data_IF_234536309670
#
_entry.id   IF_234536309670
#
_cell.length_a   1.000
_cell.length_b   1.000
_cell.length_c   1.000
_cell.angle_alpha   90.00
_cell.angle_beta   90.00
_cell.angle_gamma   90.00
#
_symmetry.space_group_name_H-M   'P 1'
#
loop_
_entity.id
_entity.type
_entity.pdbx_description
1 polymer ?
#
# COMPACT_ATOMS: atom_id res chain seq x y z
N UNK A 1 -6.56 12.68 10.17
CA UNK A 1 -7.69 12.32 9.83
C UNK A 1 -7.74 10.82 9.73
N UNK A 2 -8.53 10.05 10.51
CA UNK A 2 -8.46 8.66 9.80
C UNK A 2 -8.06 7.86 9.04
N UNK A 3 -7.47 6.91 8.90
CA UNK A 3 -6.83 5.99 7.79
C UNK A 3 -7.42 4.84 7.67
N UNK A 4 -8.58 4.69 6.59
CA UNK A 4 -9.59 3.52 6.20
C UNK A 4 -8.33 2.68 6.02
N UNK A 5 -8.29 1.37 6.73
CA UNK A 5 -8.11 0.08 5.59
C UNK A 5 -8.76 -0.32 4.56
N UNK A 6 -8.65 -1.02 3.56
CA UNK A 6 -8.68 -1.59 2.25
C UNK A 6 -10.58 -2.15 2.69
N UNK A 7 -11.68 -2.07 2.32
CA UNK A 7 -12.93 -1.71 2.45
C UNK A 7 -13.58 -2.78 1.41
N UNK A 8 -13.87 -4.05 1.97
CA UNK A 8 -14.87 -4.49 1.14
C UNK A 8 -16.83 -4.82 1.27
N UNK A 9 -17.51 -5.59 0.91
CA UNK A 9 -18.90 -5.92 0.93
C UNK A 9 -19.36 -6.23 2.39
N UNK A 10 -18.29 -7.21 3.11
CA UNK A 10 -19.05 -8.09 4.10
C UNK A 10 -17.77 -7.78 5.07
N UNK A 11 -16.77 -7.88 5.34
CA UNK A 11 -15.59 -7.56 6.61
C UNK A 11 -16.29 -6.07 7.36
N UNK A 12 -16.09 -6.17 8.78
CA UNK A 12 -15.93 -4.94 10.03
C UNK A 12 -14.88 -3.49 8.52
N UNK A 13 -15.66 -2.44 9.21
CA UNK A 13 -14.63 -1.39 8.43
C UNK A 13 -13.65 -1.14 9.31
N UNK A 14 -12.22 -0.94 9.21
CA UNK A 14 -11.93 -0.87 10.28
C UNK A 14 -10.60 0.34 9.61
N UNK A 15 -9.19 0.55 10.82
CA UNK A 15 -8.59 1.81 9.95
C UNK A 15 -7.61 1.83 11.40
N UNK A 16 -7.12 3.01 11.35
CA UNK A 16 -6.58 3.77 12.41
C UNK A 16 -6.50 5.12 12.46
N UNK A 17 -6.59 5.84 13.96
CA UNK A 17 -6.86 7.02 14.05
C UNK A 17 -6.01 7.45 15.36
N UNK A 18 -6.26 8.64 16.08
CA UNK A 18 -5.79 8.87 17.07
C UNK A 18 -5.93 8.10 18.55
N UNK A 19 -4.95 7.32 19.17
CA UNK A 19 -5.45 6.67 19.91
C UNK A 19 -6.46 7.68 21.32
N UNK A 20 -7.09 6.69 21.46
CA UNK A 20 -7.96 7.26 22.54
C UNK A 20 -9.16 8.37 22.19
N UNK A 21 -9.09 8.71 20.72
CA UNK A 21 -10.03 9.28 19.91
C UNK A 21 -11.22 8.75 19.92
N UNK A 22 -12.26 9.51 19.48
CA UNK A 22 -13.91 8.83 18.99
C UNK A 22 -13.66 8.46 17.46
N UNK A 23 -13.50 7.73 16.78
CA UNK A 23 -14.01 7.56 15.11
C UNK A 23 -15.69 7.79 14.85
N UNK A 24 -15.59 7.84 14.04
CA UNK A 24 -17.23 8.04 13.72
C UNK A 24 -17.07 7.57 12.04
N UNK A 25 -17.98 6.68 11.65
CA UNK A 25 -17.37 6.31 10.41
C UNK A 25 -19.04 6.59 9.53
N UNK A 26 -19.25 7.58 8.69
CA UNK A 26 -19.85 7.65 7.22
C UNK A 26 -20.59 6.49 6.26
N UNK A 27 -21.31 6.01 6.19
CA UNK A 27 -21.53 5.26 5.14
C UNK A 27 -22.29 5.78 3.82
N UNK A 28 -22.33 4.83 3.26
CA UNK A 28 -23.12 5.80 1.60
C UNK A 28 -24.64 6.34 1.86
N UNK A 29 -25.27 5.51 2.63
CA UNK A 29 -26.65 5.74 2.78
C UNK A 29 -27.04 6.69 4.06
N UNK A 30 -25.64 7.53 4.60
CA UNK A 30 -25.75 8.32 5.47
C UNK A 30 -25.91 7.76 6.97
N UNK A 31 -26.30 6.82 6.85
CA UNK A 31 -26.11 6.48 8.74
C UNK A 31 -24.32 5.93 8.90
N UNK A 32 -24.32 6.14 10.15
CA UNK A 32 -23.03 6.48 11.40
C UNK A 32 -23.18 4.73 11.95
N UNK A 33 -21.49 4.81 12.34
CA UNK A 33 -20.60 3.71 13.75
C UNK A 33 -19.99 4.54 13.91
N UNK A 34 -19.95 4.07 15.24
CA UNK A 34 -18.79 5.45 16.46
C UNK A 34 -18.05 4.36 16.93
N UNK A 35 -16.89 4.17 17.59
CA UNK A 35 -15.93 3.41 18.37
C UNK A 35 -14.85 4.19 18.65
N UNK A 36 -14.39 4.07 19.98
CA UNK A 36 -13.10 4.62 20.62
C UNK A 36 -11.94 4.09 20.21
N UNK A 37 -10.70 4.87 19.18
CA UNK A 37 -9.39 4.17 18.80
C UNK A 37 -8.76 3.28 20.12
N UNK A 38 -7.88 2.37 19.96
CA UNK A 38 -7.46 1.32 20.79
C UNK A 38 -6.14 2.51 21.29
N UNK A 39 -5.37 1.82 21.99
CA UNK A 39 -4.20 2.51 22.75
C UNK A 39 -3.18 2.66 21.31
N UNK A 40 -3.21 1.23 20.64
CA UNK A 40 -2.82 1.28 19.27
C UNK A 40 -3.05 2.10 18.46
N UNK A 41 -4.26 2.90 18.35
CA UNK A 41 -4.64 3.57 17.36
C UNK A 41 -5.36 3.07 16.54
N UNK A 42 -5.77 1.13 16.55
CA UNK A 42 -6.28 0.82 15.63
C UNK A 42 -8.30 0.66 16.13
N UNK A 43 -9.15 0.69 15.69
CA UNK A 43 -10.94 0.74 15.38
C UNK A 43 -11.25 -0.33 14.37
N UNK A 44 -12.45 -0.58 15.18
CA UNK A 44 -12.84 -1.37 13.90
C UNK A 44 -14.66 -1.38 14.21
N UNK A 45 -15.62 -0.83 13.54
CA UNK A 45 -16.71 -1.00 13.34
C UNK A 45 -17.58 -1.92 12.56
N UNK A 46 -18.80 -2.43 13.27
CA UNK A 46 -19.71 -3.18 12.24
C UNK A 46 -20.26 -3.22 10.56
N UNK A 47 -20.26 -3.93 9.29
CA UNK A 47 -20.32 -3.57 7.97
C UNK A 47 -21.84 -3.44 8.23
N UNK A 48 -22.56 -2.81 7.20
CA UNK A 48 -23.75 -2.42 7.84
C UNK A 48 -24.71 -3.45 6.73
N UNK A 49 -24.03 -4.18 5.99
CA UNK A 49 -24.65 -5.35 5.19
C UNK A 49 -24.85 -5.02 3.55
N UNK A 50 -25.26 -4.00 3.40
CA UNK A 50 -25.53 -3.02 2.50
C UNK A 50 -24.11 -2.51 1.53
N UNK A 51 -23.23 -2.76 1.66
CA UNK A 51 -22.13 -2.37 0.70
C UNK A 51 -21.79 -2.52 -0.77
N UNK A 52 -21.76 -2.08 -1.55
CA UNK A 52 -21.20 -2.59 -2.63
C UNK A 52 -20.17 -1.71 -3.67
N UNK A 53 -19.75 -2.94 -4.41
CA UNK A 53 -18.24 -2.36 -4.88
C UNK A 53 -18.20 -0.76 -5.51
N UNK A 54 -17.36 0.30 -5.48
CA UNK A 54 -17.47 1.79 -5.71
C UNK A 54 -18.18 2.62 -4.50
N UNK A 55 -19.05 1.97 -3.44
CA UNK A 55 -19.44 3.13 -2.63
C UNK A 55 -18.23 3.38 -2.03
N UNK A 56 -18.53 4.83 -1.17
CA UNK A 56 -17.81 5.53 -1.03
C UNK A 56 -18.23 6.00 1.30
N UNK A 57 -17.00 5.48 2.13
CA UNK A 57 -16.89 5.15 2.74
C UNK A 57 -15.99 6.52 4.07
N UNK A 58 -16.42 7.61 4.70
CA UNK A 58 -15.92 8.08 5.79
C UNK A 58 -15.59 7.90 6.73
N UNK A 59 -14.50 8.54 7.26
CA UNK A 59 -14.40 8.51 8.84
C UNK A 59 -13.95 9.82 9.33
N UNK A 60 -14.20 9.95 10.37
CA UNK A 60 -13.60 11.37 10.78
C UNK A 60 -12.86 11.10 12.79
N UNK A 61 -12.33 11.28 13.39
CA UNK A 61 -11.64 11.57 14.55
C UNK A 61 -11.45 12.88 15.45
N UNK A 62 -12.29 12.52 16.65
CA UNK A 62 -12.03 13.69 17.84
C UNK A 62 -11.88 13.08 18.91
N UNK A 63 -10.92 14.10 19.51
CA UNK A 63 -10.02 13.85 20.17
C UNK A 63 -10.22 14.23 21.96
N UNK A 64 -9.87 13.43 22.79
CA UNK A 64 -10.35 13.36 24.42
C UNK A 64 -10.88 15.92 24.44
N UNK A 65 -10.04 16.74 23.82
CA UNK A 65 -10.08 18.00 24.25
C UNK A 65 -11.08 18.09 22.88
N UNK A 66 -11.83 17.88 22.16
CA UNK A 66 -12.95 17.90 21.40
C UNK A 66 -12.79 18.40 20.18
N UNK A 67 -11.23 18.05 19.75
CA UNK A 67 -10.93 18.92 18.46
C UNK A 67 -11.30 17.93 17.25
N UNK A 68 -12.25 18.21 16.04
CA UNK A 68 -11.97 17.31 15.18
C UNK A 68 -11.64 16.93 13.81
N UNK A 69 -10.97 15.92 13.22
CA UNK A 69 -10.19 15.60 12.06
C UNK A 69 -10.89 15.89 11.12
N UNK A 70 -10.04 16.53 9.91
CA UNK A 70 -10.46 16.03 8.31
C UNK A 70 -11.17 14.60 8.10
N UNK A 71 -12.02 14.87 7.28
CA UNK A 71 -12.16 13.12 7.14
C UNK A 71 -11.46 12.25 6.00
N UNK A 72 -11.17 10.92 6.85
CA UNK A 72 -10.35 10.08 5.59
C UNK A 72 -11.47 9.36 4.72
N UNK A 73 -11.13 8.55 3.37
CA UNK A 73 -12.21 7.86 2.80
C UNK A 73 -11.39 6.57 2.14
N UNK A 74 -12.60 6.10 2.25
CA UNK A 74 -12.19 4.72 1.28
C UNK A 74 -13.37 4.42 0.58
N UNK A 75 -13.03 3.35 -0.48
CA UNK A 75 -13.64 3.18 -1.44
C UNK A 75 -14.15 1.75 -1.23
N UNK A 76 -15.60 1.00 -1.21
CA UNK A 76 -15.44 0.01 -1.37
C UNK A 76 -14.98 -0.87 -2.77
N UNK A 77 -13.93 -2.18 -2.37
CA UNK A 77 -13.69 -2.94 -3.42
C UNK A 77 -13.86 -3.99 -2.98
N UNK A 78 -14.33 -5.09 -4.48
CA UNK A 78 -14.21 -6.81 -4.28
C UNK A 78 -13.30 -7.20 -4.58
N UNK A 79 -11.83 -6.60 -4.62
CA UNK A 79 -10.68 -6.93 -4.59
C UNK A 79 -9.53 -6.11 -3.66
N UNK A 80 -9.18 -6.68 -2.34
CA UNK A 80 -8.53 -6.07 -1.52
C UNK A 80 -7.32 -6.60 -1.09
N UNK A 81 -6.74 -7.37 -1.79
CA UNK A 81 -5.38 -8.02 -1.73
C UNK A 81 -4.83 -8.14 -2.48
N UNK A 82 -3.59 -6.90 -1.71
CA UNK A 82 -2.79 -6.61 -2.34
C UNK A 82 -1.54 -7.83 -3.18
N UNK A 83 -0.62 -7.18 -4.00
CA UNK A 83 0.10 -8.24 -4.43
C UNK A 83 1.42 -8.61 -3.74
N UNK A 84 2.27 -9.72 -3.68
CA UNK A 84 3.11 -10.19 -2.80
C UNK A 84 4.27 -10.09 -3.93
N UNK A 85 5.40 -8.52 -3.38
CA UNK A 85 6.22 -8.70 -4.62
C UNK A 85 7.44 -9.33 -3.77
N UNK A 86 8.71 -9.39 -4.45
CA UNK A 86 10.32 -9.59 -3.59
C UNK A 86 10.89 -8.95 -4.54
N UNK A 87 12.19 -8.67 -4.25
CA UNK A 87 13.35 -8.43 -4.40
C UNK A 87 14.40 -8.53 -3.29
N UNK A 88 15.69 -9.19 -3.88
CA UNK A 88 16.44 -10.23 -2.72
C UNK A 88 17.96 -8.91 -3.12
N UNK A 89 18.87 -9.20 -1.81
CA UNK A 89 19.97 -8.10 -1.73
C UNK A 89 20.97 -8.58 -2.85
N UNK A 90 21.29 -8.05 -3.49
CA UNK A 90 22.39 -7.89 -4.84
C UNK A 90 23.77 -7.41 -4.49
N UNK A 91 24.53 -8.07 -4.67
CA UNK A 91 26.08 -7.83 -5.01
C UNK A 91 26.99 -7.69 -6.10
N UNK A 92 27.15 -6.27 -7.08
CA UNK A 92 27.64 -6.59 -8.20
C UNK A 92 28.72 -5.56 -8.58
N UNK A 93 29.39 -6.27 -9.35
CA UNK A 93 30.58 -5.10 -10.45
C UNK A 93 30.39 -4.35 -11.50
N UNK A 94 28.74 -4.11 -11.92
CA UNK A 94 28.01 -3.77 -12.84
C UNK A 94 27.53 -2.54 -12.21
N UNK A 95 27.79 -1.21 -12.52
CA UNK A 95 27.18 -0.02 -12.12
C UNK A 95 25.46 0.33 -12.51
N UNK A 96 25.59 -0.15 -13.42
CA UNK A 96 24.18 -0.73 -14.38
C UNK A 96 23.07 -1.77 -14.42
N UNK A 97 22.94 -2.34 -13.21
CA UNK A 97 23.01 -4.02 -13.08
C UNK A 97 21.37 -3.90 -13.72
N UNK A 98 20.67 -5.15 -14.38
CA UNK A 98 19.13 -5.78 -14.15
C UNK A 98 18.77 -5.97 -12.90
N UNK A 99 17.87 -5.51 -12.25
CA UNK A 99 17.34 -6.52 -11.40
C UNK A 99 16.25 -7.39 -11.47
N UNK A 100 15.91 -8.54 -10.92
CA UNK A 100 14.93 -9.41 -11.14
C UNK A 100 14.11 -9.92 -9.28
N UNK A 101 13.24 -10.32 -9.76
CA UNK A 101 11.97 -10.74 -8.51
C UNK A 101 11.17 -11.35 -8.66
N UNK A 102 10.30 -11.34 -7.64
CA UNK A 102 9.38 -12.34 -7.82
C UNK A 102 7.72 -11.45 -7.64
N UNK A 103 6.78 -11.87 -8.30
CA UNK A 103 5.58 -11.32 -8.24
C UNK A 103 4.56 -11.88 -8.13
N UNK A 104 3.48 -11.84 -7.48
CA UNK A 104 2.05 -13.27 -7.25
C UNK A 104 1.16 -12.96 -8.18
N UNK A 105 0.94 -11.67 -8.71
CA UNK A 105 -0.35 -10.89 -9.62
C UNK A 105 0.23 -10.48 -10.18
N UNK A 106 0.33 -11.88 -12.08
CA UNK A 106 0.72 -11.57 -13.40
C UNK A 106 -0.03 -9.98 -14.08
N UNK A 107 -0.64 -9.48 -13.17
CA UNK A 107 -1.36 -8.27 -14.00
C UNK A 107 -0.84 -7.17 -13.36
N UNK A 108 -0.26 -7.59 -12.02
CA UNK A 108 -0.22 -6.34 -11.56
C UNK A 108 1.67 -4.82 -12.25
N UNK A 109 1.15 -4.19 -11.81
CA UNK A 109 2.05 -3.22 -12.70
C UNK A 109 3.24 -3.12 -11.62
N UNK A 110 4.75 -2.86 -12.10
CA UNK A 110 5.79 -2.99 -10.87
C UNK A 110 6.55 -1.46 -11.47
N UNK A 111 6.86 -1.10 -10.58
CA UNK A 111 7.51 -0.05 -9.95
C UNK A 111 9.04 -0.37 -9.42
N UNK A 112 10.23 0.23 -9.67
CA UNK A 112 11.52 -0.11 -9.14
C UNK A 112 12.03 1.57 -8.60
N UNK A 113 11.56 1.59 -7.65
CA UNK A 113 12.48 3.26 -6.99
C UNK A 113 14.03 2.72 -6.66
N UNK A 114 14.59 3.49 -7.08
CA UNK A 114 16.45 3.54 -6.89
C UNK A 114 16.10 5.23 -6.37
N UNK A 115 17.09 5.19 -5.23
CA UNK A 115 17.31 6.02 -4.72
C UNK A 115 16.34 7.68 -4.71
N UNK A 116 15.23 7.23 -4.54
CA UNK A 116 13.94 8.04 -4.79
C UNK A 116 13.42 8.18 -6.07
N UNK A 117 13.75 7.77 -7.60
CA UNK A 117 13.65 7.54 -8.45
C UNK A 117 12.72 6.56 -8.95
N UNK A 118 11.93 6.99 -9.74
CA UNK A 118 10.92 5.34 -10.19
C UNK A 118 10.97 5.27 -11.32
N UNK A 119 11.09 3.99 -11.61
CA UNK A 119 11.46 3.44 -13.08
C UNK A 119 10.33 1.75 -13.04
N UNK A 120 10.11 2.40 -14.48
CA UNK A 120 8.97 0.76 -15.02
C UNK A 120 9.67 -0.23 -14.67
N UNK A 121 9.26 -1.46 -14.20
CA UNK A 121 10.02 -2.69 -14.70
C UNK A 121 8.67 -3.15 -15.15
N UNK A 122 9.33 -4.70 -15.78
CA UNK A 122 8.24 -5.71 -16.72
C UNK A 122 7.53 -6.47 -15.55
N UNK A 123 6.56 -7.15 -15.84
CA UNK A 123 5.89 -8.24 -14.85
C UNK A 123 6.07 -8.97 -16.23
N UNK A 124 6.38 -10.36 -16.08
CA UNK A 124 6.55 -11.20 -16.82
C UNK A 124 5.65 -11.87 -17.23
N UNK A 125 4.66 -12.02 -16.06
CA UNK A 125 3.22 -12.58 -16.34
C UNK A 125 3.59 -13.89 -15.49
N UNK A 126 4.90 -14.65 -15.49
CA UNK A 126 5.19 -16.17 -14.90
C UNK A 126 5.54 -16.08 -13.80
N UNK A 127 5.41 -15.05 -12.68
CA UNK A 127 5.69 -14.89 -11.40
C UNK A 127 6.83 -13.97 -11.05
N UNK A 128 7.56 -13.69 -12.27
CA UNK A 128 8.77 -12.48 -12.40
C UNK A 128 8.59 -11.53 -12.63
N UNK A 129 9.47 -10.83 -12.28
CA UNK A 129 9.68 -9.10 -12.86
C UNK A 129 11.07 -8.79 -13.01
N UNK A 130 11.02 -8.00 -14.19
CA UNK A 130 12.63 -6.95 -14.61
C UNK A 130 12.52 -5.89 -14.43
N UNK A 131 13.78 -5.35 -14.43
CA UNK A 131 14.18 -4.08 -14.59
C UNK A 131 15.74 -4.71 -15.69
N UNK A 132 15.28 -3.79 -16.97
CA UNK A 132 16.32 -4.55 -17.61
C UNK A 132 18.31 -3.75 -17.23
N UNK A 133 18.79 -4.81 -17.77
CA UNK A 133 19.93 -4.40 -17.72
C UNK A 133 20.31 -3.16 -18.19
N UNK A 134 20.99 -1.61 -17.91
CA UNK A 134 21.46 -0.57 -18.40
C UNK A 134 20.12 0.45 -18.38
N UNK A 135 19.11 -0.52 -17.71
CA UNK A 135 18.17 1.02 -17.49
C UNK A 135 18.48 1.96 -16.54
N UNK A 136 19.09 1.73 -15.28
CA UNK A 136 19.75 2.74 -14.86
C UNK A 136 20.56 3.46 -15.20
N UNK A 137 20.74 4.93 -14.54
CA UNK A 137 22.09 5.44 -14.72
C UNK A 137 23.35 4.68 -13.86
N UNK A 138 24.41 5.16 -14.42
CA UNK A 138 25.62 4.40 -13.52
C UNK A 138 25.55 4.82 -12.05
N UNK A 139 25.00 4.54 -11.31
CA UNK A 139 25.34 4.14 -9.97
C UNK A 139 26.73 4.28 -9.61
N UNK A 140 26.91 4.77 -8.26
CA UNK A 140 28.37 4.77 -7.56
C UNK A 140 28.60 3.00 -6.43
N UNK A 141 29.73 3.09 -6.53
CA UNK A 141 30.67 1.94 -5.83
C UNK A 141 29.57 2.62 -4.55
N UNK A 142 29.24 1.56 -3.83
CA UNK A 142 28.49 1.31 -2.49
C UNK A 142 26.97 0.90 -2.34
N UNK A 143 26.14 0.77 -1.21
CA UNK A 143 24.95 0.42 -1.06
C UNK A 143 24.01 1.14 -1.82
N UNK A 144 22.76 0.63 -2.20
CA UNK A 144 21.92 1.23 -2.89
C UNK A 144 20.92 0.83 -2.10
N UNK A 145 19.55 1.52 -1.63
CA UNK A 145 18.49 0.83 -1.04
C UNK A 145 17.45 0.61 -2.18
N UNK A 146 16.75 -0.29 -2.77
CA UNK A 146 15.58 0.01 -3.64
C UNK A 146 14.44 -0.65 -2.92
N UNK A 147 13.35 0.16 -3.25
CA UNK A 147 12.21 -0.44 -3.13
C UNK A 147 11.15 -0.70 -4.33
N UNK A 148 11.23 -2.02 -4.26
CA UNK A 148 10.03 -2.26 -5.26
C UNK A 148 8.91 -2.72 -5.31
N UNK A 149 7.43 -1.98 -5.57
CA UNK A 149 6.25 -1.85 -5.54
C UNK A 149 5.85 -2.18 -6.95
N UNK A 150 4.43 -3.17 -6.32
CA UNK A 150 3.31 -3.83 -7.56
C UNK A 150 2.36 -3.23 -7.25
N UNK A 151 1.52 -3.01 -7.88
CA UNK A 151 0.40 -2.48 -8.05
C UNK A 151 -0.95 -3.16 -8.94
N UNK A 152 -2.23 -3.91 -7.94
CA UNK A 152 -2.51 -4.72 -8.48
C UNK A 152 -3.31 -4.26 -9.50
N UNK A 153 -4.70 -4.35 -10.45
CA UNK A 153 -5.71 -3.49 -11.50
C UNK A 153 -6.80 -2.89 -10.21
N UNK A 154 -6.99 -3.27 -9.32
CA UNK A 154 -7.85 -2.57 -8.12
C UNK A 154 -7.11 -1.62 -7.54
N UNK A 155 -6.09 -1.29 -7.54
CA UNK A 155 -5.19 -0.84 -6.72
C UNK A 155 -4.42 -0.73 -5.65
N UNK A 156 -4.54 -2.43 -5.28
CA UNK A 156 -3.96 -2.75 -3.57
C UNK A 156 -2.13 -2.77 -4.00
N UNK A 157 -1.66 -2.76 -2.90
CA UNK A 157 -0.10 -1.90 -3.27
C UNK A 157 0.46 -2.97 -2.05
N UNK A 158 1.61 -3.99 -2.81
CA UNK A 158 2.39 -4.60 -2.16
C UNK A 158 3.91 -4.20 -2.47
N UNK A 159 4.80 -3.84 -1.53
CA UNK A 159 6.35 -3.64 -1.74
C UNK A 159 7.30 -4.51 -1.38
N UNK A 160 8.29 -4.43 -1.51
CA UNK A 160 9.46 -5.06 -0.79
C UNK A 160 10.94 -4.15 -0.82
N UNK A 161 11.80 -4.44 -0.22
CA UNK A 161 12.74 -3.66 -0.33
C UNK A 161 14.04 -4.36 0.35
N UNK A 162 15.24 -4.37 -0.73
CA UNK A 162 16.56 -4.83 -0.80
C UNK A 162 17.56 -3.77 -0.60
N UNK A 163 18.97 -4.20 -0.39
CA UNK A 163 19.84 -3.75 -0.66
C UNK A 163 20.89 -3.91 -2.61
N UNK A 164 21.22 -2.66 -3.21
CA UNK A 164 22.20 -2.95 -4.17
C UNK A 164 23.31 -2.56 -3.98
N UNK A 165 24.58 -3.93 -4.02
CA UNK A 165 25.95 -2.90 -3.52
C UNK A 165 26.64 -2.97 -4.83
N UNK A 166 27.02 -2.06 -5.40
CA UNK A 166 28.03 -1.76 -6.46
C UNK A 166 29.46 -1.64 -5.98
N UNK A 167 30.13 -2.62 -6.26
CA UNK A 167 31.63 -2.83 -5.90
C UNK A 167 31.92 -3.23 -7.38
N UNK A 168 32.95 -1.87 -8.04
CA UNK A 168 33.60 -1.71 -9.41
C UNK A 168 34.89 -2.13 -9.43
#
# INVERSE_FOLDING_TARGET
>A
APVLDPINATDPVSGQAEPGSTVTVTYPDGTTATVVAGTDGSWSVPNPGNLVDGDTVTATATDPAGNTSLPGTGTVSADITAPVVALDDVLTNDSTPALTGTVNDPTATVVVNVDGVDYPAVNNGDGTWTLADNTLPTLADGPHTITVTATDAAGNVGNDTAVVTIDT
#
